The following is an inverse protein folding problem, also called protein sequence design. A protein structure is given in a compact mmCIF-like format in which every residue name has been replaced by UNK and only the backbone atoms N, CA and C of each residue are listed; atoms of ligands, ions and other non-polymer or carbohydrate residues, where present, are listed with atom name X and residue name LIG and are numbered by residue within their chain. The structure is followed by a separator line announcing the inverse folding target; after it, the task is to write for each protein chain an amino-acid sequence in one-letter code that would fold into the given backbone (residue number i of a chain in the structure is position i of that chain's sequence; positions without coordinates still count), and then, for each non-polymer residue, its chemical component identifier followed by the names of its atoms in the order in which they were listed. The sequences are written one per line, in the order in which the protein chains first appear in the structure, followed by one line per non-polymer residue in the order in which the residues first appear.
data_IF_845561210178
#
_entry.id   IF_845561210178
#
_cell.length_a   1.000
_cell.length_b   1.000
_cell.length_c   1.000
_cell.angle_alpha   90.00
_cell.angle_beta   90.00
_cell.angle_gamma   90.00
#
_symmetry.space_group_name_H-M   'P 1'
#
loop_
_entity.id
_entity.type
_entity.pdbx_description
1 polymer ?
#
# COMPACT_ATOMS: atom_id res chain seq x y z
N UNK A 1 8.58 -1.43 113.18
CA UNK A 1 8.94 -1.63 111.82
C UNK A 1 8.11 -1.23 110.76
N UNK A 2 7.90 -0.98 110.07
CA UNK A 2 7.34 -0.37 108.83
C UNK A 2 6.98 -1.08 107.50
N UNK A 3 5.96 -1.15 107.26
CA UNK A 3 5.11 -1.83 105.99
C UNK A 3 4.08 -2.08 105.51
N UNK A 4 3.33 -0.87 105.71
CA UNK A 4 1.58 -0.49 105.25
C UNK A 4 2.09 -0.78 103.40
N UNK A 5 1.06 -1.96 103.16
CA UNK A 5 0.78 -2.28 101.56
C UNK A 5 -0.54 -1.57 101.86
N UNK A 6 -1.00 -0.71 100.68
CA UNK A 6 -2.22 0.03 100.63
C UNK A 6 -2.62 -0.85 99.35
N UNK A 7 -4.25 -1.17 99.24
CA UNK A 7 -5.26 -1.38 98.98
C UNK A 7 -5.30 -0.10 97.98
N UNK A 8 -5.38 -0.08 96.12
CA UNK A 8 -6.49 1.24 95.90
C UNK A 8 -7.59 0.48 94.63
N UNK A 9 -8.82 0.46 94.77
CA UNK A 9 -9.77 1.23 94.18
C UNK A 9 -10.19 0.52 92.43
N UNK A 10 -10.75 -0.33 92.35
CA UNK A 10 -11.25 -0.65 90.85
C UNK A 10 -11.79 0.79 90.34
N UNK A 11 -10.84 1.33 89.14
CA UNK A 11 -11.12 2.14 87.96
C UNK A 11 -12.27 1.60 87.13
N UNK A 12 -13.31 2.17 86.61
CA UNK A 12 -14.30 1.31 85.17
C UNK A 12 -13.63 1.34 83.85
N UNK A 13 -13.78 0.93 83.04
CA UNK A 13 -13.62 1.01 81.77
C UNK A 13 -13.66 1.73 81.23
N UNK A 14 -12.50 2.65 80.53
CA UNK A 14 -12.28 3.74 79.74
C UNK A 14 -13.23 3.23 78.12
N UNK A 15 -13.67 3.54 77.54
CA UNK A 15 -14.30 3.21 76.32
C UNK A 15 -13.27 3.49 75.71
N UNK A 16 -11.83 2.95 74.80
CA UNK A 16 -11.10 3.94 73.92
C UNK A 16 -11.77 2.43 72.97
N UNK A 17 -12.59 3.65 71.81
CA UNK A 17 -12.44 3.69 70.31
C UNK A 17 -11.26 3.77 69.71
N UNK A 18 -10.87 1.97 69.16
CA UNK A 18 -10.05 1.52 68.47
C UNK A 18 -11.13 1.95 66.78
N UNK A 19 -10.63 3.33 66.41
CA UNK A 19 -10.97 3.23 64.96
C UNK A 19 -9.66 2.56 64.22
N UNK A 20 -10.13 0.99 64.08
CA UNK A 20 -9.73 0.37 62.83
C UNK A 20 -9.74 0.46 61.89
N UNK A 21 -8.54 1.21 61.00
CA UNK A 21 -8.85 1.44 59.62
C UNK A 21 -8.15 0.21 59.24
N UNK A 22 -9.38 -0.94 58.90
CA UNK A 22 -9.65 -1.83 57.76
C UNK A 22 -9.36 -0.82 56.19
N UNK A 23 -8.07 -1.00 55.80
CA UNK A 23 -7.87 -0.46 54.54
C UNK A 23 -7.93 -1.99 53.54
N UNK A 24 -9.02 -1.57 53.37
CA UNK A 24 -9.05 -2.84 52.36
C UNK A 24 -8.40 -2.37 50.96
N UNK A 25 -7.35 -2.81 50.76
CA UNK A 25 -6.65 -3.07 49.85
C UNK A 25 -7.80 -3.47 48.22
N UNK A 26 -8.18 -2.05 47.95
CA UNK A 26 -9.10 -2.51 46.87
C UNK A 26 -8.08 -3.38 45.78
N UNK A 27 -8.68 -4.45 45.24
CA UNK A 27 -7.33 -4.59 44.30
C UNK A 27 -7.34 -4.13 43.21
N UNK A 28 -5.74 -3.23 42.69
CA UNK A 28 -5.39 -2.48 41.74
C UNK A 28 -6.02 -2.71 40.53
N UNK A 29 -7.27 -1.82 40.25
CA UNK A 29 -7.96 -1.73 38.87
C UNK A 29 -6.79 -1.71 37.65
N UNK A 30 -6.62 -2.95 37.01
CA UNK A 30 -5.49 -3.21 36.27
C UNK A 30 -6.35 -2.31 34.99
N UNK A 31 -4.84 -1.41 34.42
CA UNK A 31 -5.16 0.07 33.89
C UNK A 31 -5.85 -0.80 31.93
N UNK A 32 -7.42 -1.27 32.44
CA UNK A 32 -7.61 -1.50 31.06
C UNK A 32 -6.75 -0.84 30.02
N UNK A 33 -5.97 -1.83 29.35
CA UNK A 33 -5.24 -1.73 28.20
C UNK A 33 -6.05 -0.65 27.15
N UNK A 34 -5.60 0.61 26.92
CA UNK A 34 -6.66 0.90 25.34
C UNK A 34 -6.63 0.19 24.37
N UNK A 35 -7.80 0.30 23.94
CA UNK A 35 -8.09 -0.75 22.97
C UNK A 35 -7.28 -0.10 21.59
N UNK A 36 -6.64 -1.72 20.66
CA UNK A 36 -6.19 -1.28 19.57
C UNK A 36 -6.32 0.11 18.79
N UNK A 37 -5.16 0.91 18.05
CA UNK A 37 -5.54 2.55 17.65
C UNK A 37 -6.65 2.11 16.44
N UNK A 38 -7.24 3.17 16.01
CA UNK A 38 -8.16 3.70 14.91
C UNK A 38 -6.98 4.13 13.80
N UNK A 39 -7.43 4.34 12.46
CA UNK A 39 -6.49 5.54 11.87
C UNK A 39 -6.27 6.77 12.67
N UNK A 40 -7.44 7.45 12.94
CA UNK A 40 -7.83 9.27 13.27
C UNK A 40 -6.58 9.14 14.86
N UNK A 41 -6.89 7.98 15.75
CA UNK A 41 -5.77 8.20 16.61
C UNK A 41 -4.36 8.24 16.32
N UNK A 42 -3.94 7.38 15.27
CA UNK A 42 -2.74 7.08 14.90
C UNK A 42 -1.96 8.32 14.25
N UNK A 43 -2.56 8.94 12.85
CA UNK A 43 -2.73 10.15 12.66
C UNK A 43 -2.36 11.15 14.17
N UNK A 44 -3.39 11.16 14.97
CA UNK A 44 -3.68 11.95 16.02
C UNK A 44 -1.67 11.97 16.59
N UNK A 45 -1.14 10.58 16.85
CA UNK A 45 -0.13 9.98 17.69
C UNK A 45 0.89 10.55 16.70
N UNK A 46 1.07 10.22 15.31
CA UNK A 46 2.13 10.50 14.71
C UNK A 46 1.46 10.03 13.07
N UNK A 47 1.47 11.28 12.05
CA UNK A 47 1.06 11.22 10.59
C UNK A 47 2.43 11.32 10.51
N UNK A 48 2.73 9.89 9.76
CA UNK A 48 4.40 9.72 8.79
C UNK A 48 4.17 10.35 7.38
N UNK A 49 2.83 10.77 7.09
CA UNK A 49 2.86 11.28 5.69
C UNK A 49 3.06 13.22 5.63
N UNK A 50 3.01 13.54 6.91
CA UNK A 50 3.04 14.90 7.31
C UNK A 50 5.07 15.17 7.29
N UNK A 51 5.44 13.97 7.82
CA UNK A 51 6.99 13.98 8.30
C UNK A 51 7.82 15.23 7.24
N UNK A 52 8.87 15.85 7.71
CA UNK A 52 9.30 16.58 6.69
C UNK A 52 10.82 15.13 6.03
N UNK A 53 10.78 15.51 4.65
CA UNK A 53 12.18 14.61 3.79
C UNK A 53 13.07 15.57 4.12
N UNK A 54 14.33 14.43 4.21
CA UNK A 54 15.78 15.69 4.06
C UNK A 54 16.09 16.52 3.00
N UNK A 55 16.33 17.39 3.19
CA UNK A 55 16.86 18.34 1.72
C UNK A 55 17.83 17.38 0.71
N UNK A 56 17.16 17.37 -0.53
CA UNK A 56 18.00 16.46 -1.17
C UNK A 56 17.73 14.90 -1.97
N UNK A 57 16.65 14.76 -0.77
CA UNK A 57 15.77 13.31 -0.92
C UNK A 57 14.83 13.35 -2.18
N UNK A 58 15.27 11.94 -2.94
CA UNK A 58 14.15 11.90 -4.01
C UNK A 58 12.99 11.24 -3.10
N UNK A 59 11.75 11.57 -4.32
CA UNK A 59 10.49 11.49 -4.32
C UNK A 59 10.46 9.50 -3.15
N UNK A 60 9.80 9.73 -2.42
CA UNK A 60 9.17 8.76 -1.18
C UNK A 60 8.85 7.25 -2.07
N UNK A 61 9.83 6.80 -1.59
CA UNK A 61 9.08 5.23 -2.32
C UNK A 61 7.97 4.62 -1.46
N UNK A 62 7.68 5.00 -0.19
CA UNK A 62 6.40 4.46 0.42
C UNK A 62 6.20 5.51 1.48
N UNK A 63 5.07 6.16 1.52
CA UNK A 63 4.34 7.35 2.55
C UNK A 63 2.80 7.45 2.55
N UNK A 64 3.02 6.65 3.82
CA UNK A 64 1.27 6.43 4.25
C UNK A 64 1.52 6.79 5.49
N UNK A 65 0.49 6.83 6.99
CA UNK A 65 -0.02 7.19 7.55
C UNK A 65 1.04 6.22 8.78
N UNK A 66 1.51 5.00 8.32
CA UNK A 66 2.23 3.60 9.38
C UNK A 66 3.37 3.50 8.15
N UNK A 67 3.79 4.04 6.93
CA UNK A 67 5.00 4.13 6.69
C UNK A 67 5.38 5.17 6.05
N UNK A 68 6.63 5.55 6.24
CA UNK A 68 7.60 6.38 5.54
C UNK A 68 8.99 5.85 4.91
N UNK A 69 9.13 5.73 3.38
CA UNK A 69 10.62 5.50 3.50
C UNK A 69 10.63 6.09 1.96
N UNK A 70 12.28 6.34 1.92
CA UNK A 70 13.05 7.46 1.27
C UNK A 70 14.23 7.22 0.94
N UNK A 71 14.60 7.55 -0.03
CA UNK A 71 16.14 7.93 -0.35
C UNK A 71 16.66 9.03 -0.88
N UNK A 72 17.94 9.27 -0.06
CA UNK A 72 18.92 10.32 -0.07
C UNK A 72 20.29 10.56 0.14
N UNK A 73 20.92 11.31 -0.84
CA UNK A 73 22.40 11.18 -0.30
C UNK A 73 22.80 11.75 0.90
N UNK A 74 23.64 10.65 1.73
CA UNK A 74 23.94 11.55 3.10
C UNK A 74 24.74 9.62 3.91
N UNK A 75 24.68 10.26 5.11
CA UNK A 75 25.18 9.09 5.90
C UNK A 75 24.40 8.86 6.51
N UNK A 76 24.70 7.44 7.30
CA UNK A 76 23.70 6.35 8.40
C UNK A 76 23.15 7.38 9.55
N UNK A 77 24.59 7.75 10.24
CA UNK A 77 24.56 8.96 11.86
C UNK A 77 23.15 9.98 10.84
N UNK A 78 23.66 11.05 10.00
CA UNK A 78 23.35 12.13 9.59
C UNK A 78 21.52 11.92 9.64
N UNK A 79 20.95 10.72 8.84
CA UNK A 79 20.00 10.52 8.22
C UNK A 79 19.45 9.83 9.32
N UNK A 80 19.66 9.53 10.39
CA UNK A 80 19.05 9.12 11.54
C UNK A 80 19.20 10.05 12.86
N UNK A 81 20.26 11.20 12.92
CA UNK A 81 20.09 11.82 13.33
C UNK A 81 18.61 13.06 12.97
N UNK A 82 18.61 13.01 11.83
CA UNK A 82 17.26 14.05 11.49
C UNK A 82 16.03 13.77 11.85
N UNK A 83 15.53 12.72 11.67
CA UNK A 83 14.21 12.02 12.07
C UNK A 83 14.23 11.43 13.83
N UNK A 84 15.75 11.44 14.22
CA UNK A 84 15.40 11.63 15.81
C UNK A 84 14.54 12.91 16.05
N UNK A 85 15.51 13.41 15.94
CA UNK A 85 15.02 15.13 16.46
C UNK A 85 13.38 15.85 15.99
N UNK A 86 13.47 14.70 14.62
CA UNK A 86 11.33 15.66 14.26
C UNK A 86 10.62 14.57 15.78
N UNK A 87 10.83 13.38 16.03
CA UNK A 87 10.38 12.94 16.48
C UNK A 87 10.42 13.22 18.09
N UNK A 88 11.66 13.68 18.37
CA UNK A 88 11.79 14.23 20.16
C UNK A 88 11.10 15.39 20.20
N UNK A 89 11.12 15.71 19.30
CA UNK A 89 10.88 17.84 19.43
C UNK A 89 9.01 17.09 19.43
N UNK A 90 8.35 16.31 18.95
CA UNK A 90 7.11 15.50 19.11
C UNK A 90 6.95 14.50 20.03
N UNK A 91 7.46 14.82 21.29
CA UNK A 91 7.94 13.96 22.34
C UNK A 91 8.07 12.84 22.22
N UNK A 92 8.30 12.47 21.00
CA UNK A 92 8.55 10.14 21.27
C UNK A 92 9.87 10.36 22.15
N UNK A 93 9.89 9.32 23.08
CA UNK A 93 11.49 9.09 23.62
C UNK A 93 11.48 7.91 22.95
N UNK A 94 13.36 7.90 22.83
CA UNK A 94 14.21 6.93 22.09
C UNK A 94 14.11 5.99 23.13
N UNK A 95 13.73 4.60 23.21
CA UNK A 95 14.26 3.70 23.76
C UNK A 95 15.75 2.60 23.76
N UNK A 96 16.10 2.19 24.93
CA UNK A 96 17.43 1.83 25.01
C UNK A 96 17.39 0.58 23.49
N UNK A 97 18.65 0.05 23.54
CA UNK A 97 18.84 -0.30 22.30
C UNK A 97 19.42 0.65 20.59
N UNK A 98 18.91 1.63 20.59
CA UNK A 98 19.17 2.39 19.29
C UNK A 98 20.94 1.93 19.00
N UNK A 99 21.15 1.40 17.99
CA UNK A 99 22.63 1.65 17.01
C UNK A 99 22.48 2.32 16.19
N UNK A 100 24.25 3.15 15.94
CA UNK A 100 24.58 4.22 15.03
C UNK A 100 25.70 4.06 15.46
N UNK A 101 26.32 3.54 13.14
CA UNK A 101 27.53 3.35 12.88
C UNK A 101 27.23 3.90 11.40
N UNK A 102 28.60 3.88 11.16
CA UNK A 102 28.54 4.64 9.92
C UNK A 102 27.49 3.93 9.00
N UNK A 103 27.61 2.35 8.54
CA UNK A 103 27.44 1.48 7.49
C UNK A 103 25.62 1.33 8.17
N UNK A 104 25.14 1.51 9.45
CA UNK A 104 23.51 1.24 10.03
C UNK A 104 23.39 2.12 11.16
N UNK A 105 21.98 2.72 11.27
CA UNK A 105 21.75 3.29 12.30
C UNK A 105 19.92 3.09 12.09
N UNK A 106 19.65 2.83 13.77
CA UNK A 106 17.97 2.36 14.13
C UNK A 106 18.46 2.77 15.58
N UNK A 107 16.53 3.18 15.46
CA UNK A 107 15.88 3.03 17.00
C UNK A 107 14.49 2.67 17.16
N UNK A 108 14.03 2.42 18.04
CA UNK A 108 12.72 2.32 18.51
C UNK A 108 12.01 3.72 19.65
N UNK A 109 10.90 4.06 19.49
CA UNK A 109 11.04 5.56 19.98
C UNK A 109 9.35 5.47 19.99
N UNK A 110 9.16 5.72 21.67
CA UNK A 110 7.69 5.44 22.34
C UNK A 110 6.83 6.81 22.56
N UNK A 111 5.71 6.71 22.60
CA UNK A 111 4.80 7.98 22.94
C UNK A 111 3.69 7.62 23.22
N UNK A 112 2.76 7.99 24.84
CA UNK A 112 1.58 7.25 24.59
C UNK A 112 1.23 5.91 24.29
N UNK A 113 2.04 5.43 24.59
CA UNK A 113 1.69 3.91 24.07
C UNK A 113 2.15 3.18 22.91
N UNK A 114 2.38 4.51 21.93
CA UNK A 114 2.40 3.75 20.36
C UNK A 114 3.86 3.64 20.45
N UNK A 115 4.25 2.90 19.40
CA UNK A 115 5.71 2.51 19.06
C UNK A 115 6.34 2.81 17.79
N UNK A 116 7.13 3.52 17.67
CA UNK A 116 7.61 3.71 15.98
C UNK A 116 9.07 3.09 16.07
N UNK A 117 9.43 2.67 14.88
CA UNK A 117 11.03 2.28 14.51
C UNK A 117 11.26 2.95 13.33
N UNK A 118 12.65 3.78 13.62
CA UNK A 118 13.60 4.53 12.90
C UNK A 118 14.50 3.89 12.56
N UNK A 119 14.82 3.44 10.92
CA UNK A 119 16.23 3.05 10.21
C UNK A 119 16.86 3.93 8.94
N UNK A 120 18.42 4.05 9.01
CA UNK A 120 18.98 4.27 8.33
C UNK A 120 19.83 3.54 7.60
N UNK A 121 20.02 2.97 6.57
CA UNK A 121 21.00 2.04 5.86
C UNK A 121 21.03 2.53 4.54
N UNK A 122 22.15 2.02 4.18
CA UNK A 122 23.19 2.14 2.70
C UNK A 122 22.22 1.33 1.66
N UNK A 123 21.66 1.84 0.55
CA UNK A 123 21.21 1.42 -0.58
C UNK A 123 21.94 -0.39 -0.85
N UNK A 124 23.43 0.26 -0.98
CA UNK A 124 24.39 -1.03 -1.29
C UNK A 124 24.50 -1.25 -2.65
N UNK A 125 23.59 0.06 -3.61
CA UNK A 125 23.80 -0.03 -4.96
C UNK A 125 25.06 0.61 -5.33
N UNK A 126 25.92 -0.51 -6.05
CA UNK A 126 27.28 0.63 -6.68
C UNK A 126 27.06 1.88 -7.67
N UNK A 127 26.42 1.93 -8.19
CA UNK A 127 25.74 2.75 -9.20
C UNK A 127 25.29 4.05 -8.74
N UNK A 128 25.02 3.74 -7.23
CA UNK A 128 24.41 5.15 -5.98
C UNK A 128 25.20 5.41 -5.02
N UNK A 129 26.36 5.27 -4.77
CA UNK A 129 27.08 5.37 -4.25
C UNK A 129 26.53 6.98 -3.03
N UNK A 130 26.58 6.67 -1.54
CA UNK A 130 26.24 7.69 -0.92
C UNK A 130 24.99 7.31 -0.65
N UNK A 131 24.02 6.31 -1.09
CA UNK A 131 22.92 6.41 -0.96
C UNK A 131 22.18 5.70 0.25
N UNK A 132 21.41 6.07 1.02
CA UNK A 132 20.74 5.53 2.23
C UNK A 132 19.33 5.72 1.82
N UNK A 133 18.77 4.73 2.52
CA UNK A 133 17.23 4.23 2.70
C UNK A 133 17.11 4.54 3.72
N UNK A 134 16.27 5.80 4.30
CA UNK A 134 15.49 6.20 5.44
C UNK A 134 14.06 5.45 5.74
N UNK A 135 13.91 4.82 6.47
CA UNK A 135 12.71 4.31 6.95
C UNK A 135 11.93 4.43 8.05
N UNK A 136 10.86 4.68 8.68
CA UNK A 136 10.36 4.84 9.66
C UNK A 136 8.74 3.96 9.70
N UNK A 137 8.53 3.05 10.47
CA UNK A 137 7.66 2.03 10.63
C UNK A 137 6.67 2.56 12.30
N UNK A 138 5.24 3.16 11.56
CA UNK A 138 5.04 2.95 12.80
C UNK A 138 3.77 1.75 13.34
N UNK A 139 3.91 1.19 14.52
CA UNK A 139 4.21 0.01 15.25
C UNK A 139 2.83 -0.20 15.42
N UNK A 140 1.67 1.05 16.01
CA UNK A 140 0.18 1.19 16.44
C UNK A 140 0.95 0.76 18.36
N UNK A 141 -0.39 0.90 18.95
CA UNK A 141 -0.28 1.15 20.29
C UNK A 141 -0.57 0.03 21.30
N UNK A 142 -0.50 -1.49 20.81
CA UNK A 142 -0.13 -2.79 21.39
C UNK A 142 0.76 -2.95 22.35
N UNK A 143 0.54 -3.33 23.49
CA UNK A 143 1.32 -3.90 24.80
C UNK A 143 1.52 -5.54 24.03
N UNK A 144 2.55 -5.78 23.10
CA UNK A 144 2.66 -7.50 23.09
C UNK A 144 2.56 -7.97 23.94
N UNK A 145 3.32 -8.10 25.13
CA UNK A 145 3.74 -8.66 26.38
C UNK A 145 1.89 -8.74 27.08
N UNK A 146 1.32 -8.04 26.91
CA UNK A 146 -0.04 -8.36 27.95
C UNK A 146 -1.45 -9.26 26.79
N UNK A 147 -0.69 -9.42 25.74
CA UNK A 147 -1.49 -10.32 24.75
C UNK A 147 -1.88 -11.64 25.27
N UNK A 148 -3.31 -12.19 25.13
CA UNK A 148 -3.12 -13.44 25.64
C UNK A 148 -2.50 -14.58 24.91
N UNK A 149 -1.91 -15.71 25.77
CA UNK A 149 -0.87 -16.54 25.60
C UNK A 149 -0.90 -17.97 26.21
N UNK A 150 -0.82 -18.76 25.25
CA UNK A 150 -0.69 -20.43 25.88
C UNK A 150 -0.04 -20.19 27.35
N UNK A 151 -0.69 -21.37 28.40
CA UNK A 151 -0.28 -21.52 29.48
C UNK A 151 1.39 -21.94 29.43
N UNK A 152 2.22 -22.14 29.90
CA UNK A 152 3.71 -22.57 29.99
C UNK A 152 5.03 -22.34 28.89
N UNK A 153 4.08 -21.12 28.58
CA UNK A 153 5.53 -20.75 27.18
C UNK A 153 6.45 -19.80 27.95
N UNK A 154 7.70 -20.02 27.84
CA UNK A 154 8.73 -19.15 28.67
C UNK A 154 9.13 -17.98 27.60
N UNK A 155 9.69 -16.89 27.70
CA UNK A 155 10.02 -15.21 27.20
C UNK A 155 11.27 -16.01 26.76
N UNK A 156 11.34 -15.66 25.42
CA UNK A 156 12.48 -15.44 24.93
C UNK A 156 13.06 -13.75 24.79
N UNK A 157 12.12 -13.26 24.33
CA UNK A 157 12.64 -11.99 23.93
C UNK A 157 11.57 -11.24 24.13
N UNK A 158 11.03 -10.29 24.82
CA UNK A 158 9.79 -9.14 24.57
C UNK A 158 10.42 -8.04 24.65
N UNK A 159 10.24 -7.13 23.66
CA UNK A 159 9.79 -5.81 23.32
C UNK A 159 9.16 -5.15 22.97
N UNK A 160 9.01 -3.53 22.36
CA UNK A 160 8.11 -3.12 21.99
C UNK A 160 7.37 -3.14 20.54
N UNK A 161 8.30 -4.02 20.27
CA UNK A 161 8.06 -3.70 18.03
C UNK A 161 7.63 -5.33 18.09
N UNK A 162 8.07 -6.42 18.94
CA UNK A 162 8.34 -8.09 18.87
C UNK A 162 8.49 -8.80 20.07
N UNK A 163 7.62 -9.66 20.36
CA UNK A 163 7.71 -10.55 21.58
C UNK A 163 7.33 -11.58 20.81
N UNK A 164 8.24 -12.92 21.73
CA UNK A 164 8.66 -13.68 21.53
C UNK A 164 8.54 -14.90 22.03
N UNK A 165 8.50 -16.27 21.95
CA UNK A 165 7.68 -17.33 23.02
C UNK A 165 8.71 -18.57 23.00
N UNK A 166 8.63 -19.26 23.75
CA UNK A 166 8.97 -21.03 23.21
C UNK A 166 7.72 -21.56 24.20
N UNK A 167 7.62 -23.09 23.35
CA UNK A 167 7.34 -23.77 24.10
C UNK A 167 7.57 -25.23 23.75
N UNK A 168 6.98 -26.33 24.65
CA UNK A 168 7.26 -28.06 24.28
C UNK A 168 5.97 -28.62 23.61
N UNK A 169 4.88 -27.53 23.37
CA UNK A 169 3.58 -28.06 22.79
C UNK A 169 3.95 -27.87 21.25
N UNK A 170 3.74 -29.37 20.74
CA UNK A 170 3.57 -29.01 19.18
C UNK A 170 3.41 -27.61 18.34
N UNK A 171 3.82 -27.10 16.79
CA UNK A 171 3.92 -26.23 16.65
C UNK A 171 1.77 -25.94 15.92
N UNK A 172 1.32 -27.28 15.35
CA UNK A 172 -0.15 -26.96 15.45
C UNK A 172 -1.53 -27.04 16.41
N UNK A 173 -0.70 -27.43 18.04
CA UNK A 173 -1.92 -27.15 18.67
C UNK A 173 -1.30 -25.99 19.52
N UNK A 174 -0.22 -25.62 19.41
CA UNK A 174 0.22 -24.07 19.60
C UNK A 174 -0.61 -23.08 19.06
N UNK A 175 -0.16 -22.94 17.57
CA UNK A 175 -1.42 -22.47 16.58
C UNK A 175 -2.64 -22.19 16.98
N UNK A 176 -3.37 -23.48 16.64
CA UNK A 176 -4.74 -23.07 17.47
C UNK A 176 -5.57 -22.76 18.74
N UNK A 177 -4.51 -22.87 19.73
CA UNK A 177 -4.05 -22.09 21.15
C UNK A 177 -3.94 -20.81 21.45
N UNK A 178 -3.27 -20.01 20.38
CA UNK A 178 -2.89 -18.64 19.95
C UNK A 178 -4.33 -18.03 19.16
N UNK A 179 -4.56 -18.83 18.09
CA UNK A 179 -5.74 -18.09 17.48
C UNK A 179 -7.02 -18.10 18.31
N UNK A 180 -7.72 -19.34 19.11
CA UNK A 180 -8.54 -19.05 19.68
C UNK A 180 -8.56 -17.70 20.81
N UNK A 181 -7.57 -18.06 21.47
CA UNK A 181 -7.11 -16.64 23.12
C UNK A 181 -7.66 -15.35 22.22
N UNK A 182 -6.69 -15.26 21.08
CA UNK A 182 -6.50 -14.00 20.37
C UNK A 182 -8.46 -13.37 19.84
N UNK A 183 -9.14 -14.19 19.62
CA UNK A 183 -10.39 -14.39 19.07
C UNK A 183 -11.16 -13.95 20.41
N UNK A 184 -10.91 -14.70 21.48
CA UNK A 184 -11.20 -14.62 22.78
C UNK A 184 -11.67 -12.89 23.24
N UNK A 185 -10.34 -12.34 22.97
CA UNK A 185 -10.12 -11.30 23.39
C UNK A 185 -10.54 -10.12 22.47
N UNK A 186 -11.32 -10.34 21.28
CA UNK A 186 -11.53 -9.41 20.41
C UNK A 186 -10.91 -9.27 19.21
N UNK A 187 -9.80 -9.96 18.70
CA UNK A 187 -9.25 -10.02 17.77
C UNK A 187 -9.78 -10.68 16.70
N UNK A 188 -9.75 -10.16 15.09
CA UNK A 188 -10.56 -10.84 14.10
C UNK A 188 -9.36 -11.17 13.27
N UNK A 189 -9.72 -12.63 12.75
CA UNK A 189 -8.93 -13.56 11.61
C UNK A 189 -8.72 -12.41 10.79
N UNK A 190 -7.55 -12.54 10.07
CA UNK A 190 -7.13 -11.48 8.77
C UNK A 190 -6.26 -11.88 7.54
N UNK A 191 -6.38 -13.08 7.24
CA UNK A 191 -5.91 -13.99 6.78
C UNK A 191 -4.73 -14.68 6.93
N UNK A 192 -4.00 -15.56 6.35
CA UNK A 192 -3.01 -16.75 7.09
C UNK A 192 -2.08 -17.04 5.94
N UNK A 193 -1.39 -17.20 5.96
CA UNK A 193 0.10 -17.78 5.55
C UNK A 193 0.66 -19.31 6.19
N UNK A 194 1.70 -20.16 5.06
CA UNK A 194 2.27 -21.75 6.40
C UNK A 194 3.33 -20.98 7.64
N UNK A 195 2.77 -21.06 8.56
CA UNK A 195 3.25 -20.86 10.20
C UNK A 195 2.76 -19.27 10.32
N UNK A 196 2.27 -18.73 9.60
CA UNK A 196 1.65 -17.31 10.24
C UNK A 196 0.36 -17.04 9.83
N UNK A 197 -0.35 -16.25 10.92
CA UNK A 197 -1.70 -16.02 11.24
C UNK A 197 -1.68 -14.46 11.24
N UNK A 198 -2.71 -13.96 10.72
CA UNK A 198 -2.75 -12.29 11.04
C UNK A 198 -3.94 -12.29 11.66
N UNK A 199 -4.24 -11.88 12.47
CA UNK A 199 -5.21 -10.80 13.10
C UNK A 199 -5.69 -8.91 13.17
N UNK A 200 -6.75 -8.91 13.07
CA UNK A 200 -6.84 -7.15 13.19
C UNK A 200 -8.26 -6.74 14.36
N UNK A 201 -7.47 -5.94 14.44
CA UNK A 201 -8.32 -4.83 15.73
C UNK A 201 -7.98 -3.55 15.30
N UNK A 202 -9.77 -2.94 14.81
CA UNK A 202 -9.51 -1.40 14.55
C UNK A 202 -8.29 -1.62 13.21
N UNK A 203 -7.69 -0.26 13.21
CA UNK A 203 -6.43 0.25 12.41
C UNK A 203 -4.92 -0.67 12.62
N UNK A 204 -4.91 -1.41 13.86
CA UNK A 204 -4.11 -2.81 13.95
C UNK A 204 -4.33 -3.98 13.47
N UNK A 205 -3.03 -4.15 12.97
CA UNK A 205 -2.43 -5.27 12.41
C UNK A 205 -1.44 -7.08 12.79
N UNK A 206 -1.96 -7.51 13.66
CA UNK A 206 -1.22 -8.16 14.86
C UNK A 206 -0.68 -9.83 13.71
N UNK A 207 0.49 -9.74 13.71
CA UNK A 207 1.00 -11.09 13.00
C UNK A 207 1.84 -11.92 14.01
N UNK A 208 1.30 -12.95 13.81
CA UNK A 208 1.75 -14.76 14.52
C UNK A 208 2.28 -15.04 13.91
N UNK A 209 3.45 -15.58 14.31
CA UNK A 209 4.21 -16.85 13.43
C UNK A 209 4.63 -17.71 14.72
N UNK A 210 4.03 -18.98 14.18
CA UNK A 210 4.45 -19.98 14.83
C UNK A 210 4.92 -21.01 14.08
N UNK A 211 6.20 -21.73 14.64
CA UNK A 211 7.20 -22.81 13.53
C UNK A 211 7.89 -23.27 14.99
N UNK A 212 8.55 -24.21 14.11
CA UNK A 212 9.65 -24.85 14.64
C UNK A 212 11.24 -24.61 15.46
N UNK A 213 11.64 -24.19 15.91
CA UNK A 213 13.01 -24.07 16.29
C UNK A 213 13.96 -25.15 16.37
N UNK A 214 14.97 -25.22 15.44
CA UNK A 214 15.98 -26.75 15.59
C UNK A 214 16.45 -26.19 16.66
N UNK A 215 17.08 -25.06 16.16
CA UNK A 215 18.20 -24.01 17.51
C UNK A 215 18.26 -24.34 19.10
N UNK A 216 16.39 -24.48 19.01
CA UNK A 216 15.89 -24.18 20.90
C UNK A 216 15.83 -25.83 20.61
N UNK A 217 16.13 -27.02 20.50
CA UNK A 217 15.96 -28.36 21.01
C UNK A 217 14.51 -29.05 20.14
N UNK A 218 14.34 -28.54 19.09
CA UNK A 218 12.61 -28.19 18.53
C UNK A 218 12.35 -27.74 19.33
N UNK A 219 11.71 -26.93 20.30
CA UNK A 219 10.66 -26.42 20.84
C UNK A 219 10.25 -25.99 19.86
N UNK A 220 8.58 -25.56 19.79
CA UNK A 220 7.99 -24.08 19.14
C UNK A 220 8.06 -23.05 19.56
N UNK A 221 8.43 -22.05 18.84
CA UNK A 221 8.92 -20.75 18.76
C UNK A 221 7.49 -20.21 18.02
N UNK A 222 6.69 -19.01 19.01
CA UNK A 222 6.10 -18.07 18.95
C UNK A 222 6.38 -16.63 18.46
N UNK A 223 6.38 -15.86 17.16
CA UNK A 223 6.62 -14.45 17.25
C UNK A 223 5.35 -13.90 17.27
N UNK A 224 5.00 -12.66 17.80
CA UNK A 224 4.18 -11.43 18.08
C UNK A 224 4.59 -10.39 17.41
N UNK A 225 3.95 -9.57 16.31
CA UNK A 225 4.36 -8.45 16.33
C UNK A 225 3.27 -7.50 15.47
N UNK A 226 2.98 -6.20 15.97
CA UNK A 226 1.72 -5.31 15.70
C UNK A 226 2.38 -4.23 14.47
N UNK A 227 1.63 -4.22 13.54
CA UNK A 227 1.74 -2.53 12.85
C UNK A 227 0.52 -1.81 12.74
N UNK A 228 0.62 -0.65 12.27
CA UNK A 228 -0.43 -0.03 12.11
C UNK A 228 -0.78 0.21 10.69
N UNK A 229 -2.10 -0.07 10.76
CA UNK A 229 -2.57 0.46 8.99
C UNK A 229 -2.73 1.99 8.67
N UNK A 230 -2.76 2.13 7.33
CA UNK A 230 -3.00 3.22 6.95
C UNK A 230 -4.75 3.27 6.72
N UNK A 231 -5.07 2.31 6.56
CA UNK A 231 -7.12 2.06 6.52
C UNK A 231 -7.32 1.20 7.53
N UNK A 232 -8.72 1.23 8.06
CA UNK A 232 -8.98 0.00 8.69
C UNK A 232 -10.26 -0.70 7.48
N UNK A 233 -9.69 -1.56 6.33
CA UNK A 233 -10.08 -1.94 5.65
C UNK A 233 -10.67 -2.93 5.66
N UNK A 234 -12.35 -4.02 6.59
CA UNK A 234 -12.63 -5.24 6.95
C UNK A 234 -12.74 -6.07 5.79
N UNK A 235 -12.47 -7.37 6.40
CA UNK A 235 -12.74 -8.73 5.68
C UNK A 235 -13.15 -9.45 6.02
N UNK A 236 -13.59 -10.27 5.64
CA UNK A 236 -14.82 -11.55 5.92
C UNK A 236 -13.87 -12.65 6.86
N UNK A 237 -14.16 -13.24 8.11
CA UNK A 237 -12.86 -14.14 8.82
C UNK A 237 -12.66 -15.19 8.04
N UNK A 238 -13.28 -16.16 6.64
CA UNK A 238 -12.95 -17.15 6.54
C UNK A 238 -12.17 -16.63 4.71
N UNK A 239 -11.10 -16.72 4.35
CA UNK A 239 -10.76 -16.00 3.27
C UNK A 239 -9.85 -16.75 2.69
N UNK A 240 -9.28 -17.12 1.14
CA UNK A 240 -8.49 -17.64 0.62
C UNK A 240 -7.68 -16.39 -0.01
N UNK A 241 -6.00 -16.96 0.62
CA UNK A 241 -5.10 -15.50 -0.12
C UNK A 241 -5.49 -14.22 0.16
N UNK A 242 -5.88 -13.87 1.41
CA UNK A 242 -6.44 -12.64 2.08
C UNK A 242 -4.42 -11.79 2.27
N UNK A 243 -4.27 -10.97 1.00
CA UNK A 243 -3.68 -9.72 1.32
C UNK A 243 -3.95 -8.34 0.95
N UNK A 244 -3.13 -8.17 2.04
CA UNK A 244 -3.39 -6.21 2.55
C UNK A 244 -2.19 -5.58 2.04
N UNK A 245 -2.49 -4.77 0.90
CA UNK A 245 -1.27 -3.70 1.05
C UNK A 245 -1.59 -2.29 1.29
N UNK A 246 -0.63 -1.62 1.76
CA UNK A 246 -1.05 -0.35 2.96
C UNK A 246 -0.77 0.74 1.66
N UNK A 247 0.02 0.69 0.92
CA UNK A 247 0.40 1.53 0.08
C UNK A 247 -0.83 1.89 -1.32
N UNK A 248 -1.51 0.82 -1.23
CA UNK A 248 -2.83 0.62 -2.34
C UNK A 248 -3.91 0.94 -0.96
N UNK A 249 -3.81 0.61 -0.17
CA UNK A 249 -5.11 0.92 1.07
C UNK A 249 -6.16 0.02 0.63
N UNK A 250 -5.85 -1.56 0.25
CA UNK A 250 -6.81 -2.32 -0.21
C UNK A 250 -6.48 -3.87 0.08
N UNK A 251 -7.84 -4.49 0.61
CA UNK A 251 -7.67 -5.90 0.72
C UNK A 251 -7.56 -6.52 -0.66
N UNK A 252 -7.39 -7.83 -0.75
CA UNK A 252 -7.72 -8.59 -1.89
C UNK A 252 -7.50 -10.07 -1.14
N UNK A 253 -9.01 -11.02 -1.69
CA UNK A 253 -8.89 -12.29 -1.09
C UNK A 253 -9.59 -13.10 -2.06
N UNK A 254 -9.81 -14.09 -1.90
CA UNK A 254 -11.04 -15.09 -2.88
C UNK A 254 -11.07 -15.70 -1.84
N UNK A 255 -12.63 -16.20 -1.70
CA UNK A 255 -13.67 -16.27 -1.15
C UNK A 255 -14.53 -17.75 -2.37
N UNK A 256 -14.97 -18.56 -1.27
CA UNK A 256 -16.27 -19.46 -1.80
C UNK A 256 -17.75 -19.30 -1.33
N UNK A 257 -17.64 -17.59 -0.90
CA UNK A 257 -18.87 -17.23 -0.59
C UNK A 257 -19.78 -16.73 -1.90
N UNK A 258 -20.89 -16.60 -2.19
CA UNK A 258 -21.46 -15.98 -2.59
C UNK A 258 -21.28 -14.54 -3.31
N UNK A 259 -21.57 -13.83 -4.36
CA UNK A 259 -21.47 -12.35 -4.36
C UNK A 259 -22.54 -11.63 -3.62
N UNK A 260 -23.50 -11.99 -3.16
CA UNK A 260 -24.58 -11.31 -2.87
C UNK A 260 -24.25 -11.74 -0.78
N UNK A 261 -23.50 -13.03 -0.40
CA UNK A 261 -23.17 -12.93 1.05
C UNK A 261 -21.75 -11.81 1.08
N UNK A 262 -21.24 -11.19 0.18
CA UNK A 262 -20.01 -10.51 0.38
C UNK A 262 -20.20 -8.75 0.41
N UNK A 263 -21.65 -8.89 -0.51
CA UNK A 263 -22.11 -7.85 -0.61
C UNK A 263 -23.08 -7.17 0.75
N UNK A 264 -23.54 -8.45 1.06
CA UNK A 264 -24.42 -8.19 2.66
C UNK A 264 -23.31 -7.66 3.63
N UNK A 265 -22.50 -9.03 3.77
CA UNK A 265 -21.16 -8.55 4.81
C UNK A 265 -21.14 -6.61 4.86
N UNK A 266 -20.55 -6.25 3.54
CA UNK A 266 -19.77 -4.98 3.78
C UNK A 266 -21.01 -4.10 3.79
N UNK A 267 -22.31 -4.12 3.42
CA UNK A 267 -23.32 -3.55 3.55
C UNK A 267 -23.61 -3.14 5.61
N UNK A 268 -23.63 -4.29 6.01
CA UNK A 268 -23.54 -4.62 7.86
C UNK A 268 -22.44 -3.69 8.01
N UNK A 269 -21.58 -4.10 7.87
CA UNK A 269 -19.81 -4.04 7.98
C UNK A 269 -19.52 -2.58 8.42
N UNK A 270 -19.71 -2.10 6.93
CA UNK A 270 -19.20 -0.65 6.68
C UNK A 270 -20.29 0.10 6.78
N UNK A 271 -21.64 -0.07 7.07
CA UNK A 271 -22.91 0.43 7.21
C UNK A 271 -22.96 0.79 8.98
N UNK A 272 -22.51 0.07 10.10
CA UNK A 272 -22.09 0.41 11.16
C UNK A 272 -21.20 1.30 11.48
N UNK A 273 -20.49 1.45 9.94
CA UNK A 273 -19.03 2.43 10.60
C UNK A 273 -19.58 3.82 9.55
N UNK A 274 -20.97 3.76 9.63
CA UNK A 274 -21.16 5.15 9.08
C UNK A 274 -21.22 5.28 7.45
N UNK A 275 -20.65 4.22 6.48
CA UNK A 275 -20.34 4.24 5.58
C UNK A 275 -22.25 4.12 5.08
N UNK A 276 -22.31 4.69 3.28
CA UNK A 276 -22.80 4.49 3.17
C UNK A 276 -23.35 3.83 1.40
N UNK A 277 -23.47 2.94 0.79
CA UNK A 277 -23.45 2.29 -0.74
C UNK A 277 -23.76 3.36 -1.46
N UNK A 278 -23.89 3.89 -2.51
CA UNK A 278 -23.72 4.54 -3.53
C UNK A 278 -25.03 3.69 -4.74
N UNK A 279 -25.06 2.91 -4.45
CA UNK A 279 -25.91 1.93 -5.17
C UNK A 279 -27.03 1.07 -4.51
N UNK A 280 -28.25 0.18 -4.46
CA UNK A 280 -28.66 -0.48 -3.43
C UNK A 280 -27.46 -1.97 -4.11
N UNK A 281 -27.49 -2.49 -5.29
CA UNK A 281 -26.92 -3.47 -6.02
C UNK A 281 -25.29 -3.34 -6.60
N UNK A 282 -24.51 -4.23 -6.97
CA UNK A 282 -23.64 -3.96 -7.75
C UNK A 282 -23.54 -3.81 -9.06
N UNK A 283 -22.75 -3.15 -9.67
CA UNK A 283 -22.97 -2.30 -11.20
C UNK A 283 -22.22 -3.09 -12.00
N UNK A 284 -22.49 -3.52 -13.12
CA UNK A 284 -21.42 -4.48 -14.18
C UNK A 284 -20.14 -3.16 -15.09
N UNK A 285 -19.39 -3.45 -14.43
CA UNK A 285 -17.82 -2.81 -15.24
C UNK A 285 -17.34 -3.81 -15.99
N UNK A 286 -17.60 -3.86 -17.27
CA UNK A 286 -16.68 -5.10 -17.93
C UNK A 286 -17.03 -6.62 -17.58
N UNK A 287 -15.89 -7.02 -17.23
CA UNK A 287 -16.09 -8.67 -15.84
C UNK A 287 -15.99 -8.57 -14.69
N UNK A 288 -16.29 -7.50 -14.17
CA UNK A 288 -16.34 -6.81 -12.79
C UNK A 288 -17.76 -6.15 -12.15
N UNK A 289 -18.16 -6.47 -10.93
CA UNK A 289 -19.36 -5.94 -10.19
C UNK A 289 -18.25 -5.06 -9.08
N UNK A 290 -19.12 -3.87 -9.11
CA UNK A 290 -18.06 -2.74 -8.73
C UNK A 290 -19.62 -2.31 -7.73
N UNK A 291 -19.18 -2.32 -6.45
CA UNK A 291 -20.05 -1.05 -5.49
C UNK A 291 -19.47 -0.40 -4.95
N UNK A 292 -19.79 1.19 -4.55
CA UNK A 292 -18.86 2.06 -4.32
C UNK A 292 -19.53 2.24 -2.70
N UNK A 293 -18.61 2.77 -1.41
CA UNK A 293 -19.33 2.89 0.02
C UNK A 293 -18.80 4.57 -0.44
N UNK A 294 -19.80 5.27 0.26
CA UNK A 294 -19.54 6.84 0.56
C UNK A 294 -19.62 7.02 2.38
N UNK A 295 -18.88 7.80 2.82
CA UNK A 295 -18.93 8.28 4.29
C UNK A 295 -18.93 9.78 4.28
N UNK A 296 -19.38 10.50 5.31
CA UNK A 296 -19.33 11.51 5.41
C UNK A 296 -18.78 12.79 5.37
N UNK A 297 -17.09 12.26 5.52
CA UNK A 297 -15.82 12.95 5.14
C UNK A 297 -15.66 12.97 3.69
N UNK A 298 -16.37 12.14 2.54
CA UNK A 298 -16.36 11.95 1.59
C UNK A 298 -15.68 11.09 0.71
N UNK A 299 -14.52 10.60 2.30
CA UNK A 299 -13.68 8.94 1.50
C UNK A 299 -14.62 8.04 1.00
N UNK A 300 -13.98 7.16 0.39
CA UNK A 300 -14.52 6.14 -0.57
C UNK A 300 -13.81 5.14 -0.16
N UNK A 301 -14.52 4.01 -0.40
CA UNK A 301 -14.44 2.41 -0.52
C UNK A 301 -14.83 2.15 -2.15
N UNK A 302 -13.91 1.34 -2.59
CA UNK A 302 -14.53 0.67 -4.04
C UNK A 302 -14.27 -0.95 -3.47
N UNK A 303 -15.69 -1.56 -3.50
CA UNK A 303 -15.47 -3.14 -3.77
C UNK A 303 -15.76 -3.63 -5.29
N UNK A 304 -14.57 -3.97 -5.55
CA UNK A 304 -14.72 -4.84 -7.10
C UNK A 304 -14.59 -6.61 -6.90
N UNK A 305 -15.64 -7.26 -7.52
CA UNK A 305 -15.98 -8.72 -7.30
C UNK A 305 -16.13 -9.00 -8.91
N UNK A 306 -15.37 -10.17 -9.10
CA UNK A 306 -15.55 -11.11 -10.76
C UNK A 306 -14.93 -12.50 -9.51
N UNK A 307 -15.92 -13.61 -10.84
CA UNK A 307 -15.72 -15.23 -10.55
C UNK A 307 -14.15 -15.52 -11.17
N UNK A 308 -13.66 -16.20 -10.79
CA UNK A 308 -12.15 -16.82 -11.12
C UNK A 308 -12.52 -18.42 -11.61
N UNK A 309 -12.77 -18.40 -12.52
CA UNK A 309 -13.64 -19.62 -13.03
C UNK A 309 -12.93 -20.86 -13.00
N UNK A 310 -11.42 -21.18 -13.46
CA UNK A 310 -10.75 -22.10 -13.13
C UNK A 310 -10.44 -22.63 -11.82
N UNK A 311 -10.46 -21.37 -11.00
CA UNK A 311 -10.38 -21.67 -9.69
C UNK A 311 -11.49 -22.25 -8.41
N UNK A 312 -12.61 -21.92 -9.02
CA UNK A 312 -14.04 -22.08 -8.40
C UNK A 312 -14.38 -20.93 -7.45
N UNK A 313 -13.48 -19.68 -7.05
CA UNK A 313 -13.85 -18.52 -6.07
C UNK A 313 -14.29 -17.77 -7.05
N UNK A 314 -15.31 -16.64 -5.95
CA UNK A 314 -15.08 -15.24 -5.86
C UNK A 314 -13.89 -14.78 -5.55
N UNK A 315 -13.05 -13.62 -6.69
CA UNK A 315 -12.33 -12.72 -6.22
C UNK A 315 -12.65 -11.55 -5.85
N UNK A 316 -12.00 -10.70 -4.63
CA UNK A 316 -12.71 -9.57 -4.00
C UNK A 316 -11.56 -8.65 -3.50
N UNK A 317 -11.83 -7.25 -3.94
CA UNK A 317 -10.79 -6.34 -3.63
C UNK A 317 -11.96 -5.17 -2.96
N UNK A 318 -11.69 -4.55 -1.75
CA UNK A 318 -12.11 -3.53 -1.01
C UNK A 318 -11.13 -2.67 -0.88
N UNK A 319 -11.11 -1.17 -1.72
CA UNK A 319 -10.08 -0.44 -1.84
C UNK A 319 -10.57 0.75 -1.28
N UNK A 320 -9.94 1.37 0.12
CA UNK A 320 -10.29 2.73 0.60
C UNK A 320 -9.54 3.69 -0.50
N UNK A 321 -9.69 5.18 -0.18
CA UNK A 321 -9.52 5.99 -0.51
C UNK A 321 -9.92 7.95 0.15
N UNK A 322 -9.24 8.50 0.56
CA UNK A 322 -9.71 9.66 1.36
C UNK A 322 -10.11 10.26 0.48
N UNK A 323 -10.86 11.29 1.13
CA UNK A 323 -11.24 12.67 0.81
C UNK A 323 -10.54 13.36 -1.15
N UNK A 324 -9.60 13.18 0.28
CA UNK A 324 -7.99 13.81 -0.97
C UNK A 324 -7.68 13.64 -1.74
N UNK A 325 -7.80 11.98 -1.61
CA UNK A 325 -7.21 11.15 -2.59
C UNK A 325 -8.45 11.00 -4.01
N UNK A 326 -9.57 11.14 -3.43
CA UNK A 326 -10.46 11.36 -4.63
C UNK A 326 -10.33 12.45 -4.93
N UNK A 327 -10.48 13.82 -4.50
CA UNK A 327 -10.47 14.82 -5.36
C UNK A 327 -9.62 15.48 -6.27
N UNK A 328 -8.39 14.54 -5.53
CA UNK A 328 -7.12 14.67 -6.45
C UNK A 328 -7.30 13.81 -7.94
N UNK A 329 -7.65 12.78 -7.67
CA UNK A 329 -8.36 11.52 -9.00
C UNK A 329 -9.06 12.31 -9.70
N UNK A 330 -10.08 12.83 -9.18
CA UNK A 330 -11.43 13.51 -10.02
C UNK A 330 -10.85 14.80 -10.70
N UNK A 331 -9.92 15.64 -10.06
CA UNK A 331 -9.22 16.42 -10.80
C UNK A 331 -7.93 15.97 -12.03
N UNK A 332 -7.57 15.23 -11.73
CA UNK A 332 -6.39 14.73 -13.08
C UNK A 332 -7.33 13.88 -13.73
N UNK A 333 -8.57 13.57 -13.58
CA UNK A 333 -9.63 12.91 -14.62
C UNK A 333 -10.09 14.03 -15.56
N UNK A 334 -10.82 14.85 -14.73
CA UNK A 334 -11.04 16.56 -15.53
C UNK A 334 -10.41 16.78 -16.48
N UNK A 335 -9.09 17.34 -15.94
CA UNK A 335 -7.86 17.62 -16.65
C UNK A 335 -7.68 16.72 -17.99
N UNK A 336 -7.48 15.28 -17.76
CA UNK A 336 -7.03 14.87 -18.90
C UNK A 336 -8.20 15.05 -20.08
N UNK A 337 -9.65 14.60 -19.58
CA UNK A 337 -10.70 14.84 -20.22
C UNK A 337 -10.85 16.35 -21.22
N UNK A 338 -10.40 17.51 -20.81
CA UNK A 338 -10.50 18.71 -20.93
C UNK A 338 -9.10 18.68 -21.83
N UNK A 339 -8.42 17.99 -22.20
CA UNK A 339 -6.88 18.03 -22.66
C UNK A 339 -7.30 16.87 -24.13
N UNK A 340 -7.98 15.91 -23.17
CA UNK A 340 -8.89 15.18 -24.94
C UNK A 340 -9.10 16.11 -25.64
N UNK A 341 -10.60 16.68 -24.81
CA UNK A 341 -11.41 17.55 -25.60
C UNK A 341 -10.89 18.89 -26.57
N UNK A 342 -9.54 19.25 -25.73
CA UNK A 342 -9.05 20.07 -27.11
C UNK A 342 -8.22 19.86 -27.88
N UNK A 343 -7.87 18.34 -27.45
CA UNK A 343 -7.00 17.48 -28.57
C UNK A 343 -7.87 17.32 -29.76
N UNK A 344 -9.44 17.04 -29.60
CA UNK A 344 -10.39 16.66 -30.71
C UNK A 344 -10.76 17.79 -31.47
N UNK A 345 -10.55 19.51 -30.91
CA UNK A 345 -11.60 20.58 -31.08
C UNK A 345 -10.66 20.81 -31.72
N UNK A 346 -9.27 21.14 -31.70
CA UNK A 346 -8.21 21.78 -32.59
C UNK A 346 -8.48 21.17 -34.10
N UNK A 347 -8.08 22.61 -34.84
CA UNK A 347 -8.59 22.09 -36.00
C UNK A 347 -7.33 21.23 -36.99
N UNK A 348 -8.00 20.10 -37.20
CA UNK A 348 -6.81 19.28 -38.30
C UNK A 348 -6.62 19.94 -39.55
N UNK A 349 -4.85 20.45 -40.19
CA UNK A 349 -4.90 20.32 -40.98
C UNK A 349 -4.82 18.87 -42.09
N UNK A 350 -4.78 19.46 -43.55
CA UNK A 350 -5.15 18.41 -44.59
C UNK A 350 -3.11 17.95 -45.20
N UNK A 351 -3.02 17.24 -44.81
CA UNK A 351 -1.81 16.63 -45.77
C UNK A 351 -2.33 15.67 -46.36
N UNK A 352 -1.14 16.11 -47.86
CA UNK A 352 -1.37 15.37 -48.97
C UNK A 352 0.18 14.60 -48.95
N UNK A 353 -0.20 13.37 -48.50
CA UNK A 353 1.09 12.46 -49.25
C UNK A 353 1.07 11.61 -50.24
N UNK A 354 2.06 11.87 -50.81
CA UNK A 354 2.82 11.36 -52.04
C UNK A 354 2.83 9.91 -52.25
N UNK A 355 2.34 8.59 -52.43
CA UNK A 355 2.20 7.80 -52.53
C UNK A 355 3.65 6.91 -53.61
N UNK A 356 4.41 6.26 -53.00
CA UNK A 356 5.85 5.56 -53.92
C UNK A 356 4.85 5.06 -55.14
N UNK A 357 5.83 5.30 -56.15
CA UNK A 357 5.59 4.41 -58.01
C UNK A 357 5.66 2.92 -57.13
N UNK A 358 4.43 2.83 -57.74
CA UNK A 358 3.92 1.55 -57.73
C UNK A 358 3.24 0.88 -56.86
N UNK A 359 2.48 1.71 -55.66
CA UNK A 359 2.01 1.59 -54.27
C UNK A 359 0.59 1.32 -54.96
N UNK A 360 -0.51 0.12 -53.81
CA UNK A 360 -1.39 -0.09 -54.28
C UNK A 360 -2.30 0.18 -52.52
N UNK A 361 -3.09 1.15 -52.87
CA UNK A 361 -3.67 1.73 -52.02
C UNK A 361 -4.60 0.40 -51.42
N UNK A 362 -4.60 -0.14 -50.09
CA UNK A 362 -5.41 -0.48 -49.14
C UNK A 362 -6.21 -0.02 -48.57
N UNK A 363 -6.20 0.92 -47.73
CA UNK A 363 -7.23 1.73 -47.37
C UNK A 363 -6.70 3.06 -46.88
N UNK A 364 -7.73 4.01 -46.90
CA UNK A 364 -7.24 5.46 -46.40
C UNK A 364 -8.60 6.20 -45.85
N UNK A 365 -8.28 6.79 -44.61
CA UNK A 365 -9.07 7.29 -43.96
C UNK A 365 -8.37 8.28 -43.67
N UNK A 366 -9.32 9.59 -42.92
CA UNK A 366 -8.63 10.63 -42.64
C UNK A 366 -7.56 11.11 -41.24
N UNK A 367 -7.28 9.41 -40.75
CA UNK A 367 -6.83 9.46 -40.03
C UNK A 367 -5.60 8.23 -39.91
N UNK A 368 -5.45 7.90 -41.27
CA UNK A 368 -5.02 6.44 -41.27
C UNK A 368 -5.12 5.98 -43.10
N UNK A 369 -3.18 5.77 -43.34
CA UNK A 369 -3.61 5.29 -44.84
C UNK A 369 -2.37 4.06 -44.58
N UNK A 370 -3.02 3.08 -45.57
CA UNK A 370 -2.56 1.96 -45.87
C UNK A 370 -2.47 1.39 -47.47
N UNK A 371 -1.43 1.08 -47.65
CA UNK A 371 -0.76 0.74 -48.98
C UNK A 371 0.40 -0.20 -48.57
N UNK A 372 0.42 -0.98 -49.89
CA UNK A 372 1.85 -2.07 -50.21
C UNK A 372 2.31 -1.49 -51.47
N UNK A 373 3.95 -2.15 -51.42
CA UNK A 373 4.71 -1.64 -52.67
C UNK A 373 5.15 -3.26 -52.68
N UNK A 374 5.95 -3.57 -53.92
CA UNK A 374 6.62 -4.72 -54.78
C UNK A 374 7.40 -5.28 -53.72
N UNK A 375 7.51 -6.52 -53.23
CA UNK A 375 8.27 -6.95 -52.46
C UNK A 375 9.66 -6.69 -52.74
N UNK A 376 10.55 -6.33 -52.03
CA UNK A 376 12.12 -5.88 -51.54
C UNK A 376 12.12 -4.25 -51.99
N UNK A 377 10.91 -3.78 -52.26
CA UNK A 377 10.64 -2.59 -52.48
C UNK A 377 10.75 -1.46 -51.26
N UNK A 378 10.51 -2.02 -50.31
CA UNK A 378 9.70 -1.60 -48.93
C UNK A 378 10.90 -0.14 -48.24
N UNK A 379 12.18 -0.54 -47.84
CA UNK A 379 13.32 0.55 -48.09
C UNK A 379 13.54 1.46 -49.01
N UNK A 380 13.20 1.65 -50.25
CA UNK A 380 13.08 2.59 -51.16
C UNK A 380 11.92 3.85 -50.92
N UNK A 381 10.83 2.62 -50.48
CA UNK A 381 9.63 3.63 -50.57
C UNK A 381 9.35 3.92 -49.44
N UNK A 382 9.59 4.00 -48.21
CA UNK A 382 10.06 4.78 -46.83
C UNK A 382 11.14 5.80 -47.20
N UNK A 383 12.02 5.51 -47.96
CA UNK A 383 12.92 6.92 -47.95
C UNK A 383 12.78 7.58 -49.03
N UNK A 384 11.33 7.45 -50.19
CA UNK A 384 10.71 8.19 -50.80
C UNK A 384 9.74 8.95 -50.19
N UNK A 385 9.25 8.51 -49.07
CA UNK A 385 8.15 9.29 -48.28
C UNK A 385 8.80 10.20 -47.26
N UNK A 386 10.29 9.80 -46.43
CA UNK A 386 10.85 10.05 -45.98
C UNK A 386 11.23 11.34 -46.27
N UNK A 387 11.94 11.42 -47.41
CA UNK A 387 12.21 12.90 -48.38
C UNK A 387 11.05 13.68 -48.69
N UNK A 388 9.82 13.31 -49.30
CA UNK A 388 8.97 14.09 -49.66
C UNK A 388 8.11 14.95 -48.60
N UNK A 389 8.40 14.04 -47.04
CA UNK A 389 7.80 15.02 -45.76
C UNK A 389 8.87 15.89 -45.33
N UNK A 390 10.13 15.50 -45.61
CA UNK A 390 11.06 16.55 -45.41
C UNK A 390 11.14 17.55 -46.20
N UNK A 391 11.15 17.37 -47.41
CA UNK A 391 10.67 18.56 -48.37
C UNK A 391 9.47 19.35 -47.91
N UNK A 392 8.37 18.80 -47.60
CA UNK A 392 7.21 19.36 -46.96
C UNK A 392 7.57 20.34 -45.48
N UNK A 393 8.50 20.03 -45.21
CA UNK A 393 8.96 21.01 -43.84
C UNK A 393 9.17 20.21 -42.66
N UNK A 394 8.89 19.07 -42.50
CA UNK A 394 8.27 17.90 -41.25
C UNK A 394 10.13 17.08 -40.87
N UNK A 395 9.93 17.81 -40.04
CA UNK A 395 11.47 17.30 -38.93
C UNK A 395 10.92 16.23 -38.72
N UNK A 396 11.83 15.13 -39.02
CA UNK A 396 12.15 13.56 -38.66
C UNK A 396 13.22 13.19 -37.29
N UNK A 397 12.15 11.99 -36.56
CA UNK A 397 12.35 11.68 -35.13
C UNK A 397 12.64 10.02 -36.00
N UNK A 398 13.74 9.13 -36.05
CA UNK A 398 13.53 7.64 -36.25
C UNK A 398 14.41 7.13 -35.00
N UNK A 399 12.96 6.38 -35.18
CA UNK A 399 12.98 5.11 -33.68
C UNK A 399 13.83 3.95 -34.42
N UNK A 400 13.19 3.58 -35.24
CA UNK A 400 14.01 1.93 -36.39
C UNK A 400 13.96 2.46 -37.53
N UNK A 401 15.08 1.93 -38.12
CA UNK A 401 14.92 1.85 -40.27
C UNK A 401 15.49 0.56 -40.06
N UNK A 402 15.95 -0.64 -40.31
CA UNK A 402 16.39 -1.49 -40.75
C UNK A 402 16.67 -2.02 -42.32
N UNK A 403 15.44 -1.45 -43.46
CA UNK A 403 14.96 -2.08 -44.56
C UNK A 403 14.26 -3.13 -44.34
N UNK A 404 13.98 -3.97 -43.66
CA UNK A 404 12.71 -4.50 -43.61
C UNK A 404 12.20 -4.56 -42.76
N UNK A 405 12.28 -3.31 -41.40
CA UNK A 405 11.23 -3.00 -40.48
C UNK A 405 11.61 -1.33 -40.40
N UNK A 406 10.59 -0.68 -40.54
CA UNK A 406 10.69 0.73 -40.20
C UNK A 406 9.54 1.61 -39.46
N UNK A 407 10.04 2.12 -38.53
CA UNK A 407 9.06 2.79 -37.24
C UNK A 407 9.82 4.24 -37.87
N UNK A 408 8.88 5.63 -37.94
CA UNK A 408 9.40 6.78 -38.11
C UNK A 408 8.37 7.58 -38.01
N UNK A 409 8.81 8.77 -37.34
CA UNK A 409 8.15 9.91 -36.71
C UNK A 409 8.34 11.27 -37.49
N UNK A 410 7.38 12.04 -37.90
CA UNK A 410 7.41 13.23 -39.12
C UNK A 410 6.47 14.24 -37.72
N UNK A 411 7.48 15.35 -37.42
CA UNK A 411 6.43 16.19 -36.66
C UNK A 411 6.41 17.67 -37.20
N UNK A 412 5.64 18.55 -37.24
CA UNK A 412 5.58 19.98 -37.64
C UNK A 412 4.58 20.15 -36.95
N UNK A 413 5.10 21.56 -35.49
CA UNK A 413 4.49 21.95 -35.05
C UNK A 413 3.96 20.98 -33.77
N UNK A 414 2.34 21.08 -33.87
CA UNK A 414 1.67 19.90 -32.85
C UNK A 414 1.54 18.96 -33.68
N UNK A 415 1.30 18.63 -34.98
CA UNK A 415 0.94 17.75 -35.84
C UNK A 415 2.52 16.82 -36.04
N UNK A 416 1.72 15.90 -36.04
CA UNK A 416 2.22 13.78 -36.18
C UNK A 416 1.87 13.39 -37.24
N UNK A 417 2.80 12.84 -38.00
CA UNK A 417 2.58 11.68 -39.11
C UNK A 417 3.63 10.44 -38.58
N UNK A 418 3.47 9.06 -38.62
CA UNK A 418 3.47 7.96 -38.12
C UNK A 418 3.87 7.56 -39.65
N UNK A 419 5.21 6.72 -39.99
CA UNK A 419 5.32 5.86 -41.08
C UNK A 419 5.87 4.19 -40.40
N UNK A 420 5.57 3.52 -40.57
CA UNK A 420 5.54 2.29 -39.82
C UNK A 420 5.48 1.30 -41.04
N UNK A 421 6.29 0.02 -41.54
CA UNK A 421 6.31 -0.59 -42.44
C UNK A 421 7.43 -2.38 -42.38
N UNK A 422 7.08 -2.87 -43.02
CA UNK A 422 6.94 -4.29 -43.02
C UNK A 422 7.37 -4.84 -44.47
N UNK A 423 8.86 -5.19 -44.94
CA UNK A 423 9.55 -6.27 -46.05
C UNK A 423 9.68 -6.71 -46.20
N UNK A 424 8.70 -8.13 -45.69
CA UNK A 424 9.64 -9.60 -45.70
C UNK A 424 10.77 -10.02 -46.43
N UNK A 425 10.60 -9.48 -47.97
CA UNK A 425 11.40 -9.79 -49.01
C UNK A 425 10.92 -11.19 -49.68
N UNK A 426 9.52 -11.66 -49.51
CA UNK A 426 8.77 -12.30 -50.28
C UNK A 426 7.53 -12.54 -50.62
N UNK A 427 6.70 -11.30 -49.82
CA UNK A 427 5.78 -11.22 -50.06
C UNK A 427 5.56 -8.71 -50.32
N UNK A 428 4.79 -8.76 -50.25
CA UNK A 428 4.65 -7.06 -50.91
C UNK A 428 4.73 -6.48 -49.75
N UNK A 429 5.77 -5.21 -49.34
CA UNK A 429 6.13 -4.88 -47.92
C UNK A 429 4.57 -3.67 -47.87
N UNK A 430 4.10 -4.19 -46.66
CA UNK A 430 3.20 -3.45 -45.91
C UNK A 430 3.49 -1.78 -45.43
N UNK A 431 2.46 -0.89 -45.42
CA UNK A 431 2.64 0.27 -45.24
C UNK A 431 1.74 1.12 -44.50
N UNK A 432 1.77 1.07 -42.99
CA UNK A 432 0.38 1.82 -42.37
C UNK A 432 1.60 3.35 -42.00
N UNK A 433 0.90 4.73 -42.42
CA UNK A 433 0.79 5.89 -42.15
C UNK A 433 -0.19 6.30 -41.58
N UNK A 434 0.04 6.97 -40.15
CA UNK A 434 -0.94 7.43 -39.23
C UNK A 434 -0.85 8.98 -38.80
N UNK A 435 -2.08 9.60 -38.73
CA UNK A 435 -1.97 11.26 -38.58
C UNK A 435 -2.16 11.47 -37.24
N UNK A 436 -1.80 12.15 -36.68
CA UNK A 436 -2.21 12.83 -35.29
C UNK A 436 -2.47 14.36 -35.28
N UNK A 437 -3.23 14.97 -34.71
CA UNK A 437 -3.49 16.08 -35.51
C UNK A 437 -3.47 16.84 -36.62
N UNK A 438 -3.73 15.88 -37.69
CA UNK A 438 -3.63 16.40 -39.19
C UNK A 438 -4.80 15.08 -39.88
N UNK A 439 -4.85 15.34 -40.88
CA UNK A 439 -5.98 14.53 -42.01
C UNK A 439 -5.28 14.13 -43.07
N UNK A 440 -4.61 13.11 -43.19
CA UNK A 440 -3.96 12.23 -44.33
C UNK A 440 -5.10 11.99 -45.56
N UNK A 441 -4.26 12.97 -46.30
CA UNK A 441 -5.34 12.14 -47.79
C UNK A 441 -4.08 12.00 -48.72
N UNK A 442 -4.23 10.71 -49.20
CA UNK A 442 -3.35 10.43 -50.96
C UNK A 442 -3.70 11.48 -51.83
N UNK A 443 -1.96 11.27 -51.86
CA UNK A 443 -2.12 12.92 -52.92
C UNK A 443 -2.68 11.79 -54.78
N UNK A 444 -3.35 12.64 -55.50
CA UNK A 444 -3.85 12.09 -56.72
C UNK A 444 -2.48 11.91 -57.80
N UNK A 445 -2.32 11.36 -58.47
CA UNK A 445 -1.08 11.47 -59.75
C UNK A 445 -1.60 12.65 -60.50
N UNK A 446 -0.82 13.32 -60.53
CA UNK A 446 -1.34 14.67 -61.19
C UNK A 446 -1.14 13.94 -62.77
N UNK A 447 -2.23 14.25 -63.51
CA UNK A 447 -2.51 13.98 -64.92
C UNK A 447 -1.73 14.51 -65.87
#
# INVERSE_FOLDING_TARGET
MSGTTFRPAHAGPVLTCVLGLLTFLAPAASISAAPPATVAEAVKALDLTGLPLMKGAQAPTSQSVSLLSYRVVADCPTAYAFHKKSLTEQNWTEQPGAVTTEQYASGTFTHHGFVVSLSAVPLGDPQQPGVIFVSLTLHGNVDLKSLPRPAGMSEIYVGPQVAMYSTSAPVEETAVACRKLLVEDGWQPYGKAPGVEWFKQNAIRLTVSVSAAPAQAGKTAVSLSAEQLSADVPAPAETVQLQYADSTKQVLFDTKDREEDIVAFYHETLGKAGWKATTENPVSVDFKHILIFRNEPGDLFTLEMYPVKDEGVLRVTLRHQSAAEVAAQEKRLNEAMAAKKKLENTPTSKVSIALPAGATLAESSPTRIEFTVASGQGKAAADALRKSMQEAGWKEEVTIADGKVGDITFQKGNQEVSLSYVDPGFIPAEFTLRGRQVELEPARPGK
#
